data_IF_149213765336
#
_entry.id   IF_149213765336
#
_cell.length_a   1.000
_cell.length_b   1.000
_cell.length_c   1.000
_cell.angle_alpha   90.00
_cell.angle_beta   90.00
_cell.angle_gamma   90.00
#
_symmetry.space_group_name_H-M   'P 1'
#
loop_
_entity.id
_entity.type
_entity.pdbx_description
1 polymer ?
#
# COMPACT_ATOMS: atom_id res chain seq x y z
N UNK A 1 -20.09 0.82 -11.96
CA UNK A 1 -19.04 1.38 -11.13
C UNK A 1 -17.99 0.32 -10.91
N UNK A 2 -16.56 0.43 -11.40
CA UNK A 2 -15.67 -0.48 -11.42
C UNK A 2 -14.24 0.28 -10.74
N UNK A 3 -13.59 -0.36 -9.67
CA UNK A 3 -12.86 -0.26 -8.76
C UNK A 3 -11.47 -1.28 -9.18
N UNK A 4 -10.07 -0.72 -9.14
CA UNK A 4 -9.27 -1.88 -8.74
C UNK A 4 -8.95 -1.59 -7.41
N UNK A 5 -8.09 -2.66 -7.14
CA UNK A 5 -7.28 -2.53 -6.08
C UNK A 5 -5.31 -2.87 -6.83
N UNK A 6 -4.82 -2.23 -6.58
CA UNK A 6 -3.46 -1.69 -7.27
C UNK A 6 -2.39 -1.90 -6.62
N UNK A 7 -1.72 -2.95 -6.61
CA UNK A 7 -0.38 -3.28 -5.82
C UNK A 7 0.57 -3.54 -7.27
N UNK A 8 2.12 -3.67 -6.40
CA UNK A 8 3.40 -3.86 -6.74
C UNK A 8 4.20 -4.50 -6.16
N UNK A 9 4.39 -5.99 -6.99
CA UNK A 9 5.36 -6.65 -6.37
C UNK A 9 6.19 -7.30 -7.14
N UNK A 10 7.30 -7.74 -6.69
CA UNK A 10 8.97 -8.17 -7.01
C UNK A 10 8.92 -9.92 -6.92
N UNK A 11 10.10 -10.34 -7.41
CA UNK A 11 10.42 -11.61 -7.31
C UNK A 11 11.00 -11.91 -6.29
N UNK A 12 10.39 -11.88 -4.91
CA UNK A 12 10.54 -12.05 -3.33
C UNK A 12 9.74 -13.20 -2.89
N UNK A 13 9.79 -13.80 -2.40
CA UNK A 13 9.06 -14.80 -1.53
C UNK A 13 8.00 -14.26 -0.69
N UNK A 14 8.43 -13.34 0.43
CA UNK A 14 7.48 -12.44 1.43
C UNK A 14 6.76 -12.27 1.17
N UNK A 15 7.45 -11.08 -0.17
CA UNK A 15 6.40 -10.22 -0.64
C UNK A 15 5.14 -10.97 -1.53
N UNK A 16 5.53 -12.23 -2.01
CA UNK A 16 4.18 -13.26 -2.99
C UNK A 16 3.95 -13.30 -1.84
N UNK A 17 4.06 -13.62 -1.14
CA UNK A 17 3.50 -14.10 0.77
C UNK A 17 2.11 -13.44 1.39
N UNK A 18 2.76 -12.12 0.99
CA UNK A 18 2.09 -11.18 1.02
C UNK A 18 0.84 -10.73 0.46
N UNK A 19 1.11 -10.70 -1.27
CA UNK A 19 0.53 -10.99 -2.38
C UNK A 19 -0.93 -11.57 -2.39
N UNK A 20 -0.22 -12.84 -1.72
CA UNK A 20 -1.18 -14.46 -1.47
C UNK A 20 -2.47 -13.86 -0.61
N UNK A 21 -1.88 -13.31 0.76
CA UNK A 21 -2.97 -13.11 1.62
C UNK A 21 -4.51 -11.71 1.19
N UNK A 22 -3.63 -10.85 0.01
CA UNK A 22 -4.27 -9.46 -0.05
C UNK A 22 -5.46 -10.50 -1.37
N UNK A 23 -4.88 -11.43 -2.58
CA UNK A 23 -5.81 -12.07 -3.28
C UNK A 23 -6.59 -12.88 -2.53
N UNK A 24 -6.11 -13.38 -1.91
CA UNK A 24 -7.08 -14.75 -1.09
C UNK A 24 -7.88 -14.14 -0.29
N UNK A 25 -7.91 -12.53 0.79
CA UNK A 25 -9.49 -12.10 0.88
C UNK A 25 -9.94 -11.37 0.09
N UNK A 26 -9.37 -11.18 -1.03
CA UNK A 26 -10.39 -10.58 -2.27
C UNK A 26 -11.51 -11.67 -3.00
N UNK A 27 -10.47 -12.85 -3.01
CA UNK A 27 -11.59 -14.09 -3.57
C UNK A 27 -12.29 -14.10 -2.65
N UNK A 28 -12.43 -14.25 -0.92
CA UNK A 28 -13.14 -14.66 -0.05
C UNK A 28 -14.02 -13.70 -0.20
N UNK A 29 -13.83 -12.63 -0.07
CA UNK A 29 -15.17 -11.71 0.14
C UNK A 29 -16.21 -11.57 -1.31
N UNK A 30 -15.93 -11.80 -2.49
CA UNK A 30 -16.24 -11.99 -3.91
C UNK A 30 -17.19 -10.74 -4.21
N UNK A 31 -15.74 -10.06 -4.46
CA UNK A 31 -16.17 -8.18 -4.57
C UNK A 31 -16.52 -8.28 -6.46
N UNK A 32 -17.50 -8.48 -6.74
CA UNK A 32 -18.19 -8.51 -8.32
C UNK A 32 -17.29 -6.82 -8.73
N UNK A 33 -17.62 -6.01 -8.34
CA UNK A 33 -17.37 -4.43 -9.31
C UNK A 33 -15.51 -4.60 -9.16
N UNK A 34 -14.93 -5.66 -8.48
CA UNK A 34 -13.50 -4.88 -8.03
C UNK A 34 -12.20 -6.02 -8.92
N UNK A 35 -10.99 -5.28 -9.60
CA UNK A 35 -10.22 -6.17 -10.41
C UNK A 35 -8.78 -5.73 -9.50
N UNK A 36 -8.28 -7.02 -9.20
CA UNK A 36 -6.87 -7.26 -8.57
C UNK A 36 -5.74 -7.05 -9.89
N UNK A 37 -5.48 -5.34 -9.80
CA UNK A 37 -4.11 -5.13 -10.74
C UNK A 37 -2.77 -5.33 -10.74
N UNK A 38 -1.70 -6.23 -10.74
CA UNK A 38 -0.48 -6.78 -9.95
C UNK A 38 0.39 -5.72 -11.04
N UNK A 39 0.93 -4.78 -10.95
CA UNK A 39 2.15 -4.50 -10.99
C UNK A 39 3.31 -5.47 -10.77
N UNK A 40 4.59 -5.45 -11.46
CA UNK A 40 5.35 -6.39 -10.89
C UNK A 40 6.74 -6.84 -12.29
N UNK A 41 7.74 -7.09 -11.66
CA UNK A 41 9.04 -7.46 -12.59
C UNK A 41 8.43 -9.00 -13.07
N UNK A 42 8.69 -9.32 -14.40
CA UNK A 42 8.37 -10.52 -15.15
C UNK A 42 8.25 -11.66 -14.59
N UNK A 43 9.45 -11.85 -13.43
CA UNK A 43 9.68 -13.38 -12.66
C UNK A 43 8.48 -13.07 -11.81
N UNK A 44 8.18 -12.00 -11.43
CA UNK A 44 7.45 -12.25 -10.51
C UNK A 44 5.89 -12.67 -10.52
N UNK A 45 5.47 -11.63 -12.01
CA UNK A 45 4.26 -12.13 -12.37
C UNK A 45 3.85 -13.56 -13.34
N UNK A 46 5.20 -14.40 -13.21
CA UNK A 46 4.90 -15.98 -13.19
C UNK A 46 4.13 -16.39 -12.43
N UNK A 47 4.49 -15.96 -11.47
CA UNK A 47 3.53 -17.06 -10.18
C UNK A 47 2.50 -16.06 -9.65
N UNK A 48 1.81 -14.75 -10.05
CA UNK A 48 0.83 -14.41 -9.79
C UNK A 48 0.14 -15.05 -10.36
N UNK A 49 -1.44 -15.12 -9.61
CA UNK A 49 -2.62 -15.82 -10.37
C UNK A 49 -3.32 -15.46 -12.09
N UNK A 50 -3.64 -16.64 -12.65
CA UNK A 50 -3.98 -16.10 -14.15
C UNK A 50 -5.32 -15.01 -14.51
N UNK A 51 -6.23 -15.03 -13.74
CA UNK A 51 -7.42 -13.89 -12.97
C UNK A 51 -6.86 -12.57 -12.59
N UNK A 52 -5.63 -12.49 -12.13
CA UNK A 52 -5.00 -11.16 -12.15
C UNK A 52 -5.21 -10.40 -13.23
N UNK A 53 -4.99 -8.62 -13.50
CA UNK A 53 -4.78 -8.27 -14.63
C UNK A 53 -3.30 -8.02 -13.95
N UNK A 54 -2.41 -8.45 -14.82
CA UNK A 54 -0.72 -8.36 -14.60
C UNK A 54 -0.48 -7.61 -15.47
N UNK A 55 0.45 -6.65 -15.19
CA UNK A 55 1.40 -5.47 -16.09
C UNK A 55 3.02 -5.66 -15.43
N UNK A 56 3.94 -5.81 -16.08
CA UNK A 56 5.11 -5.69 -16.37
C UNK A 56 5.82 -4.65 -16.03
N UNK A 57 6.57 -4.34 -15.11
CA UNK A 57 7.03 -3.27 -15.19
C UNK A 57 8.95 -3.24 -14.54
N UNK A 58 9.51 -2.86 -15.27
CA UNK A 58 10.83 -2.59 -14.53
C UNK A 58 10.92 -2.05 -13.13
N UNK A 59 11.77 -2.55 -12.63
CA UNK A 59 12.59 -1.56 -11.60
C UNK A 59 13.13 -0.22 -11.93
N UNK A 60 12.48 0.77 -11.03
CA UNK A 60 12.84 1.92 -11.41
C UNK A 60 14.31 2.10 -10.86
N UNK A 61 15.08 2.79 -11.66
CA UNK A 61 16.49 2.56 -11.47
C UNK A 61 17.51 4.38 -11.77
N UNK A 62 16.50 4.86 -12.28
CA UNK A 62 16.59 6.36 -12.24
C UNK A 62 15.80 8.13 -11.69
N UNK A 63 16.28 8.51 -10.58
CA UNK A 63 17.97 8.04 -10.26
C UNK A 63 18.18 7.11 -9.52
N UNK A 64 19.86 7.33 -9.50
CA UNK A 64 20.29 5.93 -9.18
C UNK A 64 19.89 5.47 -7.78
N UNK A 65 19.69 6.12 -6.81
CA UNK A 65 18.98 6.34 -5.22
C UNK A 65 17.85 5.59 -5.38
N UNK A 66 17.08 4.66 -6.12
CA UNK A 66 15.89 4.31 -6.61
C UNK A 66 16.38 2.90 -6.62
N UNK A 67 17.69 2.61 -6.79
CA UNK A 67 17.84 1.06 -6.50
C UNK A 67 18.19 0.81 -4.98
N UNK A 68 18.38 1.68 -4.60
CA UNK A 68 18.57 1.56 -3.30
C UNK A 68 17.01 2.13 -2.36
N UNK A 69 15.97 2.50 -3.24
CA UNK A 69 15.02 2.85 -2.30
C UNK A 69 13.65 1.92 -2.97
N UNK A 70 13.33 0.61 -2.85
CA UNK A 70 13.04 -0.16 -3.48
C UNK A 70 11.48 -0.02 -3.19
N UNK A 71 10.42 0.86 -2.29
CA UNK A 71 9.22 1.37 -1.75
C UNK A 71 9.17 2.16 -2.91
N UNK A 72 9.92 2.85 -3.67
CA UNK A 72 9.36 3.82 -5.09
C UNK A 72 8.44 2.86 -5.92
N UNK A 73 8.69 1.83 -5.98
CA UNK A 73 8.15 1.02 -6.88
C UNK A 73 6.64 0.69 -6.95
N UNK A 74 6.23 0.85 -5.64
CA UNK A 74 5.05 0.66 -5.35
C UNK A 74 3.86 2.07 -5.83
N UNK A 75 4.52 3.08 -6.19
CA UNK A 75 4.27 4.42 -6.47
C UNK A 75 4.75 5.13 -8.06
N UNK A 76 5.54 4.68 -8.90
CA UNK A 76 6.05 4.67 -10.00
C UNK A 76 5.65 3.88 -10.80
N UNK A 77 5.39 2.37 -10.48
CA UNK A 77 4.34 1.72 -11.43
C UNK A 77 3.23 2.27 -11.75
N UNK A 78 2.46 3.14 -11.29
CA UNK A 78 1.74 3.96 -11.92
C UNK A 78 1.27 4.52 -12.88
N UNK A 79 2.59 5.40 -13.13
CA UNK A 79 2.70 6.27 -13.89
C UNK A 79 3.48 6.14 -15.07
N UNK A 80 4.67 4.80 -15.16
CA UNK A 80 4.43 4.40 -17.01
C UNK A 80 3.10 3.98 -17.75
N UNK A 81 3.29 3.97 -19.14
CA UNK A 81 2.33 4.05 -20.00
C UNK A 81 1.78 2.58 -19.69
N UNK A 82 2.43 2.07 -18.99
CA UNK A 82 1.30 0.28 -19.62
C UNK A 82 0.09 0.42 -17.69
N UNK A 83 0.40 1.56 -17.35
CA UNK A 83 -0.75 2.25 -16.44
C UNK A 83 -1.76 2.90 -16.84
N UNK A 84 -1.60 3.44 -18.08
CA UNK A 84 -2.54 3.95 -18.66
C UNK A 84 -3.75 3.55 -19.04
N UNK A 85 -4.08 2.50 -18.44
CA UNK A 85 -5.63 1.54 -19.08
C UNK A 85 -6.34 1.72 -17.49
N UNK A 86 -5.21 1.76 -16.30
CA UNK A 86 -6.31 2.22 -14.68
C UNK A 86 -7.02 3.50 -14.62
N UNK A 87 -7.29 4.39 -15.82
CA UNK A 87 -8.00 5.73 -15.81
C UNK A 87 -9.55 4.90 -16.62
N UNK A 88 -9.61 3.88 -17.10
CA UNK A 88 -10.81 3.27 -16.94
C UNK A 88 -11.23 3.20 -16.10
N UNK A 89 -11.08 3.04 -14.68
CA UNK A 89 -11.93 2.78 -13.40
C UNK A 89 -12.17 3.88 -13.24
N UNK A 90 -13.43 3.52 -12.57
CA UNK A 90 -13.94 4.84 -11.27
C UNK A 90 -13.14 5.18 -10.20
N UNK A 91 -12.83 4.34 -9.56
CA UNK A 91 -11.62 4.37 -8.45
C UNK A 91 -10.63 3.37 -8.53
N UNK A 92 -9.46 3.76 -8.00
CA UNK A 92 -8.58 2.68 -7.49
C UNK A 92 -8.26 3.01 -6.17
N UNK A 93 -7.82 1.69 -5.73
CA UNK A 93 -7.17 1.49 -3.89
C UNK A 93 -5.33 0.93 -4.51
N UNK A 94 -4.73 2.47 -4.65
CA UNK A 94 -3.57 1.75 -4.53
C UNK A 94 -2.92 1.76 -2.81
N UNK A 95 -2.12 0.32 -2.85
CA UNK A 95 -2.10 0.06 -1.42
C UNK A 95 -0.54 -1.06 -1.52
N UNK A 96 -0.20 -1.37 -0.54
CA UNK A 96 0.85 -2.32 -0.28
C UNK A 96 0.44 -3.58 -0.09
N UNK A 97 1.18 -4.72 -0.55
CA UNK A 97 1.23 -5.78 -1.02
C UNK A 97 0.99 -6.80 0.56
N UNK A 98 1.35 -6.45 2.13
CA UNK A 98 1.32 -6.58 2.94
C UNK A 98 -0.50 -6.03 3.45
N UNK A 99 -1.10 -6.54 3.08
CA UNK A 99 -2.64 -6.44 3.39
C UNK A 99 -3.98 -6.97 3.05
N UNK A 100 -4.83 -6.71 3.52
CA UNK A 100 -6.27 -7.50 3.32
C UNK A 100 -7.34 -6.84 3.50
N UNK A 101 -8.12 -7.36 2.53
CA UNK A 101 -9.78 -7.15 2.33
C UNK A 101 -10.65 -7.60 2.82
N UNK A 102 -11.50 -7.01 3.76
CA UNK A 102 -12.81 -7.47 4.47
C UNK A 102 -14.13 -7.37 3.96
N UNK A 103 -15.28 -7.76 3.84
CA UNK A 103 -16.29 -8.14 3.59
C UNK A 103 -16.79 -6.67 3.72
N UNK A 104 -16.32 -5.66 4.33
CA UNK A 104 -16.51 -4.36 4.44
C UNK A 104 -16.14 -3.95 3.19
N UNK A 105 -15.47 -3.95 2.78
CA UNK A 105 -14.96 -3.51 1.15
C UNK A 105 -16.00 -3.56 0.25
N UNK A 106 -17.16 -4.17 0.15
CA UNK A 106 -18.22 -4.00 -0.77
C UNK A 106 -19.22 -3.11 -0.48
N UNK A 107 -18.89 -2.75 0.62
CA UNK A 107 -19.84 -1.15 0.40
C UNK A 107 -19.48 -0.26 0.65
N UNK A 108 -17.84 -0.48 0.88
CA UNK A 108 -17.08 0.78 0.48
C UNK A 108 -16.64 1.87 -0.09
N UNK A 109 -16.87 2.72 -0.33
CA UNK A 109 -16.95 4.00 -1.50
C UNK A 109 -16.39 5.38 -1.09
N UNK A 110 -15.35 5.63 -1.72
CA UNK A 110 -14.58 6.91 -0.85
C UNK A 110 -15.56 8.40 -1.63
N UNK A 111 -15.96 8.93 -0.91
CA UNK A 111 -16.50 10.04 -1.05
C UNK A 111 -16.08 11.43 -1.49
N UNK A 112 -14.88 11.04 -1.05
CA UNK A 112 -13.55 11.89 -1.37
C UNK A 112 -12.36 11.17 -1.59
N UNK A 113 -11.05 11.99 -2.37
CA UNK A 113 -10.13 11.57 -2.39
C UNK A 113 -9.72 10.94 -0.72
N UNK A 114 -9.41 9.53 -0.29
CA UNK A 114 -9.62 9.05 1.04
C UNK A 114 -8.13 8.31 0.98
N UNK A 115 -7.21 8.32 2.18
CA UNK A 115 -6.01 7.64 2.26
C UNK A 115 -6.16 6.88 3.98
N UNK A 116 -5.42 6.03 4.27
CA UNK A 116 -5.14 5.73 5.49
C UNK A 116 -4.58 6.58 6.34
N UNK A 117 -3.76 6.03 7.44
CA UNK A 117 -2.54 7.00 8.58
C UNK A 117 -1.32 6.39 8.46
N UNK A 118 -0.70 7.40 8.50
CA UNK A 118 1.00 7.18 8.41
C UNK A 118 0.94 7.55 10.19
N UNK A 119 2.58 7.17 10.08
CA UNK A 119 3.25 7.82 11.58
C UNK A 119 4.47 8.07 11.57
N UNK A 120 4.83 8.78 10.74
CA UNK A 120 6.22 9.19 9.87
C UNK A 120 6.59 10.87 10.79
N UNK A 121 5.70 11.30 10.87
CA UNK A 121 5.89 12.86 11.21
C UNK A 121 5.43 13.01 12.72
N UNK A 122 6.46 13.09 13.23
CA UNK A 122 6.95 12.72 14.82
C UNK A 122 7.33 13.79 15.82
N UNK A 123 8.05 15.05 14.68
CA UNK A 123 8.84 16.33 15.27
C UNK A 123 8.32 17.49 14.43
N UNK A 124 8.98 18.52 14.95
CA UNK A 124 8.73 19.68 14.36
C UNK A 124 10.28 19.55 13.36
N UNK A 125 10.69 18.95 13.31
CA UNK A 125 11.72 19.21 11.75
C UNK A 125 11.13 18.62 10.97
N UNK A 126 10.74 17.42 11.01
CA UNK A 126 9.84 16.69 10.06
C UNK A 126 9.01 17.15 9.32
N UNK A 127 8.27 18.09 9.85
CA UNK A 127 6.90 18.98 9.39
C UNK A 127 7.44 20.16 8.96
N UNK A 128 8.83 20.37 9.53
CA UNK A 128 9.17 22.08 8.71
C UNK A 128 10.08 21.50 7.44
N UNK A 129 10.49 20.36 7.54
CA UNK A 129 11.01 19.77 5.78
C UNK A 129 10.19 19.35 5.10
N UNK A 130 9.35 19.09 5.26
CA UNK A 130 7.79 18.67 4.55
C UNK A 130 7.28 19.96 3.81
N UNK A 131 7.18 21.17 4.51
CA UNK A 131 6.63 22.55 4.49
C UNK A 131 7.59 22.93 3.37
N UNK A 132 8.67 22.75 3.84
CA UNK A 132 9.90 23.46 2.84
C UNK A 132 10.39 22.83 1.79
N UNK A 133 9.99 21.60 1.27
CA UNK A 133 10.26 21.26 0.37
C UNK A 133 8.68 21.28 -0.92
N UNK A 134 7.84 21.26 -0.21
CA UNK A 134 6.42 21.81 -0.61
C UNK A 134 7.06 23.59 -0.94
N UNK A 135 7.07 24.21 -0.73
CA UNK A 135 7.51 25.50 -0.44
C UNK A 135 8.54 25.92 -2.31
N UNK A 136 9.41 24.76 -2.01
CA UNK A 136 11.00 25.27 -2.66
C UNK A 136 10.44 24.90 -4.80
N UNK A 137 9.08 24.05 -4.45
CA UNK A 137 8.44 23.49 -5.59
C UNK A 137 7.09 24.37 -5.74
N UNK A 138 7.04 25.60 -5.15
CA UNK A 138 5.84 26.69 -5.13
C UNK A 138 3.82 25.35 -5.18
N UNK A 139 4.36 24.49 -4.61
CA UNK A 139 3.21 23.37 -4.15
C UNK A 139 2.68 23.86 -3.03
N UNK A 140 0.98 23.82 -3.21
CA UNK A 140 0.36 23.99 -1.87
C UNK A 140 0.33 22.93 -1.11
N UNK A 141 0.53 23.25 -0.11
CA UNK A 141 0.50 22.22 1.61
C UNK A 141 -0.75 22.75 2.20
N UNK A 142 -1.99 21.80 2.48
CA UNK A 142 -3.12 22.19 3.39
C UNK A 142 -3.03 21.60 4.98
N UNK A 143 -2.09 21.12 5.43
CA UNK A 143 -1.41 21.44 6.51
C UNK A 143 -1.85 20.06 7.06
N UNK A 144 -2.24 19.08 6.68
CA UNK A 144 -2.41 17.65 6.61
C UNK A 144 -1.17 16.92 6.79
N UNK A 145 -1.13 16.13 7.78
CA UNK A 145 0.13 15.43 8.15
C UNK A 145 0.31 13.94 8.71
N UNK A 146 1.02 13.06 8.43
CA UNK A 146 0.66 11.23 8.21
C UNK A 146 -0.66 10.74 7.51
N UNK A 147 -0.13 11.28 6.29
CA UNK A 147 -1.35 10.49 4.91
C UNK A 147 -0.74 8.97 5.00
N UNK A 148 -1.07 7.95 5.02
CA UNK A 148 -1.30 6.41 4.54
C UNK A 148 -0.41 6.32 3.32
N UNK A 149 0.15 4.68 3.29
CA UNK A 149 0.86 4.76 2.23
C UNK A 149 -0.90 4.17 0.94
N UNK A 150 -1.92 3.27 1.72
CA UNK A 150 -2.93 3.44 0.69
C UNK A 150 -3.63 4.33 0.67
N UNK A 151 -4.08 4.37 -0.99
CA UNK A 151 -4.46 5.83 -1.45
C UNK A 151 -5.67 5.37 -2.49
N UNK A 152 -7.27 5.66 -1.84
CA UNK A 152 -8.32 5.44 -2.81
C UNK A 152 -9.08 6.65 -3.30
N UNK A 153 -9.29 6.50 -4.48
CA UNK A 153 -9.73 7.99 -5.14
C UNK A 153 -10.00 7.76 -6.41
N UNK A 154 -10.33 8.74 -7.46
CA UNK A 154 -10.50 8.85 -8.32
C UNK A 154 -9.61 8.13 -9.31
N UNK A 155 -9.66 7.42 -10.15
CA UNK A 155 -8.16 6.32 -10.80
C UNK A 155 -7.26 7.81 -11.33
N UNK A 156 -7.65 8.61 -12.43
CA UNK A 156 -6.91 9.62 -13.00
C UNK A 156 -6.34 10.76 -11.97
N UNK A 157 -6.85 10.77 -10.36
CA UNK A 157 -6.43 11.71 -9.84
C UNK A 157 -5.35 11.19 -8.85
N UNK A 158 -5.54 9.50 -8.49
CA UNK A 158 -4.20 8.98 -7.89
C UNK A 158 -3.42 8.41 -8.70
N UNK A 159 -3.53 8.43 -10.03
CA UNK A 159 -2.18 8.52 -10.80
C UNK A 159 -1.65 9.84 -10.69
N UNK A 160 -2.27 11.01 -11.24
CA UNK A 160 -1.75 12.15 -11.12
C UNK A 160 -0.51 12.50 -9.65
N UNK A 161 -1.31 12.04 -8.51
CA UNK A 161 -0.59 12.22 -7.07
C UNK A 161 0.33 11.08 -7.15
N UNK A 162 0.30 9.94 -7.64
CA UNK A 162 1.80 9.42 -7.34
C UNK A 162 2.74 9.38 -8.70
N UNK A 163 2.16 10.56 -9.81
CA UNK A 163 3.35 11.09 -10.29
C UNK A 163 4.13 11.92 -9.69
N UNK A 164 3.79 13.32 -9.30
CA UNK A 164 4.29 13.72 -8.73
C UNK A 164 4.99 13.41 -7.17
N UNK A 165 4.29 12.87 -6.84
CA UNK A 165 5.29 11.75 -5.45
C UNK A 165 6.70 11.05 -6.20
N UNK A 166 6.35 10.35 -7.52
CA UNK A 166 7.86 10.37 -7.93
C UNK A 166 9.22 10.96 -8.39
N UNK A 167 8.43 12.23 -8.81
CA UNK A 167 9.54 12.98 -9.08
C UNK A 167 9.89 14.18 -7.49
N UNK A 168 8.99 13.98 -6.22
CA UNK A 168 9.55 14.58 -5.25
C UNK A 168 9.97 13.67 -4.86
N UNK A 169 10.04 11.93 -4.61
CA UNK A 169 10.59 11.22 -3.99
C UNK A 169 12.61 10.92 -4.94
N UNK A 170 12.34 11.64 -6.04
CA UNK A 170 13.92 11.49 -6.55
C UNK A 170 14.79 13.11 -6.49
N UNK A 171 13.77 13.99 -5.63
CA UNK A 171 14.62 15.17 -5.39
C UNK A 171 14.73 14.87 -4.00
N UNK A 172 13.84 14.26 -3.05
CA UNK A 172 14.18 13.97 -1.60
C UNK A 172 15.21 13.22 -1.48
N UNK A 173 15.14 11.72 -2.46
CA UNK A 173 16.36 11.30 -1.98
C UNK A 173 17.90 11.79 -2.44
N UNK A 174 17.76 12.53 -3.42
CA UNK A 174 19.12 12.92 -4.59
C UNK A 174 20.03 14.22 -3.67
N UNK A 175 18.58 14.72 -3.35
CA UNK A 175 19.06 16.36 -2.28
C UNK A 175 19.21 16.31 -0.82
N UNK A 176 18.01 16.17 -0.68
CA UNK A 176 17.33 16.02 0.97
C UNK A 176 18.27 14.93 1.97
N UNK A 177 18.30 14.19 1.22
CA UNK A 177 19.34 12.99 2.26
C UNK A 177 20.49 12.51 1.49
N UNK A 178 21.10 13.36 0.33
CA UNK A 178 22.45 13.15 -0.22
C UNK A 178 24.27 13.02 0.78
N UNK A 179 23.41 13.64 2.34
CA UNK A 179 24.35 13.58 3.21
C UNK A 179 24.34 12.72 4.13
N UNK A 180 23.36 11.71 4.08
CA UNK A 180 23.01 10.61 4.87
C UNK A 180 21.60 10.41 5.15
N UNK A 181 21.21 9.30 5.81
CA UNK A 181 19.77 8.57 5.68
C UNK A 181 18.95 9.15 7.18
N UNK A 182 19.10 9.96 7.41
CA UNK A 182 18.56 10.70 8.65
C UNK A 182 18.22 9.81 9.82
N UNK A 183 17.46 9.88 10.60
CA UNK A 183 17.01 9.17 11.94
C UNK A 183 15.76 8.45 12.34
N UNK A 184 15.19 7.47 12.24
CA UNK A 184 13.95 7.28 12.86
C UNK A 184 13.87 7.66 14.51
N UNK A 185 12.77 7.89 14.77
CA UNK A 185 11.34 8.19 14.06
C UNK A 185 11.09 9.80 13.49
N UNK A 186 12.39 10.36 13.53
CA UNK A 186 12.54 11.55 13.25
C UNK A 186 12.39 11.64 11.08
N UNK A 187 12.84 12.40 10.91
CA UNK A 187 13.68 12.88 9.32
C UNK A 187 14.26 11.52 9.08
N UNK A 188 14.02 10.89 8.31
CA UNK A 188 14.23 9.40 7.68
C UNK A 188 14.58 9.23 6.39
N UNK A 189 15.33 8.71 5.57
CA UNK A 189 15.18 8.16 4.03
C UNK A 189 14.40 7.08 3.74
N UNK A 190 14.15 6.35 4.80
CA UNK A 190 13.18 5.00 4.66
C UNK A 190 11.81 5.22 4.18
N UNK A 191 11.38 6.57 4.70
CA UNK A 191 9.72 7.03 4.19
C UNK A 191 9.35 8.32 3.40
N UNK A 192 10.56 7.93 2.26
CA UNK A 192 11.09 9.01 1.37
C UNK A 192 9.41 9.19 0.89
N UNK A 193 9.09 8.42 -0.09
CA UNK A 193 7.58 8.00 -0.37
C UNK A 193 6.66 8.28 0.09
N UNK A 194 6.79 8.38 1.37
CA UNK A 194 5.30 8.91 2.09
C UNK A 194 5.58 10.63 2.30
N UNK A 195 6.70 11.06 2.99
CA UNK A 195 6.94 12.64 2.32
C UNK A 195 6.12 13.08 1.46
N UNK A 196 6.75 12.09 0.45
CA UNK A 196 6.47 12.56 -1.28
C UNK A 196 5.15 12.68 -1.79
N UNK A 197 4.60 11.28 -1.29
CA UNK A 197 2.77 11.32 -1.30
C UNK A 197 2.36 12.10 -0.25
N UNK A 198 2.80 12.38 0.29
CA UNK A 198 2.08 13.63 1.44
C UNK A 198 1.41 15.41 0.63
N UNK A 199 2.84 15.13 -0.07
CA UNK A 199 3.20 16.54 -0.37
C UNK A 199 2.45 16.74 -1.56
N UNK A 200 2.12 15.47 -2.29
CA UNK A 200 1.73 15.63 -3.88
C UNK A 200 0.19 15.17 -3.31
N UNK A 201 -0.02 14.89 -2.32
CA UNK A 201 -1.94 15.29 -1.83
C UNK A 201 -2.39 16.12 -2.04
N UNK A 202 -1.81 17.15 -1.00
CA UNK A 202 -2.05 18.44 -0.38
C UNK A 202 -1.63 19.31 -1.52
N UNK A 203 -1.38 18.99 -2.42
CA UNK A 203 -1.41 19.89 -3.58
C UNK A 203 -2.37 19.14 -4.46
N UNK A 204 -2.20 18.35 -5.12
CA UNK A 204 -3.37 18.03 -6.09
C UNK A 204 -4.75 17.51 -5.75
N UNK A 205 -5.04 17.16 -4.68
CA UNK A 205 -6.29 16.76 -3.62
C UNK A 205 -7.16 18.45 -3.19
N UNK A 206 -8.36 18.10 -3.33
CA UNK A 206 -9.09 20.04 -3.04
C UNK A 206 -9.74 19.17 -1.25
N UNK A 207 -10.29 18.19 -1.58
CA UNK A 207 -11.17 17.17 -0.61
C UNK A 207 -10.78 16.63 -0.02
N UNK A 208 -9.84 15.61 1.11
CA UNK A 208 -9.28 14.82 1.39
C UNK A 208 -9.44 14.55 2.61
N UNK A 209 -10.28 13.39 2.85
CA UNK A 209 -10.08 12.48 4.40
C UNK A 209 -9.35 11.62 4.43
N UNK A 210 -8.52 11.82 5.70
CA UNK A 210 -7.52 10.49 6.41
C UNK A 210 -8.37 9.68 6.82
N UNK A 211 -8.84 8.54 6.79
CA UNK A 211 -9.89 7.57 7.47
C UNK A 211 -8.62 6.34 7.89
N UNK A 212 -8.62 6.83 9.40
CA UNK A 212 -7.69 5.81 10.35
C UNK A 212 -8.85 4.40 10.13
N UNK A 213 -9.60 4.05 10.37
CA UNK A 213 -11.01 3.58 10.45
C UNK A 213 -11.21 2.73 9.21
N UNK A 214 -11.11 3.38 8.34
CA UNK A 214 -11.12 2.26 7.31
C UNK A 214 -9.75 1.46 6.50
N UNK A 215 -8.87 2.89 6.47
CA UNK A 215 -8.25 2.01 5.36
C UNK A 215 -6.87 1.96 6.42
N UNK A 216 -5.79 1.19 6.17
CA UNK A 216 -4.59 0.74 6.96
C UNK A 216 -4.99 0.14 8.23
N UNK A 217 -6.20 -0.56 8.86
CA UNK A 217 -6.17 -0.79 10.07
C UNK A 217 -5.75 -1.96 10.54
N UNK A 218 -5.31 -1.86 11.11
CA UNK A 218 -4.05 -2.96 12.06
C UNK A 218 -4.88 -4.45 12.14
N UNK A 219 -3.85 -5.38 11.42
CA UNK A 219 -3.71 -6.66 11.40
C UNK A 219 -3.72 -7.32 12.59
N UNK A 220 -3.32 -6.91 13.29
CA UNK A 220 -3.63 -7.56 14.97
C UNK A 220 -4.67 -6.98 15.96
N UNK A 221 -5.46 -6.53 15.68
CA UNK A 221 -6.88 -5.74 16.12
C UNK A 221 -7.44 -6.79 16.28
N UNK A 222 -8.18 -7.13 17.28
CA UNK A 222 -9.77 -8.08 18.36
C UNK A 222 -11.11 -7.13 17.43
N UNK A 223 -11.04 -6.36 16.93
CA UNK A 223 -12.04 -5.63 16.29
C UNK A 223 -12.68 -6.68 14.96
N UNK A 224 -14.17 -5.86 14.85
CA UNK A 224 -14.92 -6.80 14.09
C UNK A 224 -14.02 -6.78 12.43
N UNK A 225 -14.56 -7.57 11.46
CA UNK A 225 -14.23 -7.30 10.18
C UNK A 225 -15.18 -6.57 9.47
N UNK A 226 -16.19 -6.12 9.72
CA UNK A 226 -17.44 -5.75 9.45
C UNK A 226 -17.29 -4.17 9.52
N UNK A 227 -16.57 -3.51 9.67
CA UNK A 227 -16.40 -2.00 10.15
C UNK A 227 -15.01 -1.47 9.06
N UNK A 228 -14.11 -2.22 8.73
CA UNK A 228 -12.82 -2.20 8.39
C UNK A 228 -12.29 -2.97 7.22
N UNK A 229 -12.52 -2.11 5.90
CA UNK A 229 -12.49 -2.68 4.47
C UNK A 229 -11.16 -3.04 4.06
N UNK A 230 -10.34 -2.48 4.54
CA UNK A 230 -8.98 -2.64 4.41
C UNK A 230 -8.11 -2.73 5.92
N UNK A 231 -7.15 -3.85 6.07
CA UNK A 231 -6.43 -4.37 6.88
C UNK A 231 -4.78 -4.08 6.47
N UNK A 232 -4.11 -3.76 7.49
CA UNK A 232 -2.43 -3.19 6.81
C UNK A 232 -1.62 -4.05 7.79
N UNK A 233 -0.92 -4.74 7.43
CA UNK A 233 0.12 -5.57 8.92
C UNK A 233 1.42 -4.57 8.47
N UNK A 234 0.94 -3.52 10.04
CA UNK A 234 2.00 -3.14 10.33
C UNK A 234 3.09 -4.07 11.64
N UNK A 235 4.15 -3.49 11.79
CA UNK A 235 5.33 -4.63 12.57
C UNK A 235 5.24 -4.40 13.91
N UNK A 236 4.63 -5.94 14.19
CA UNK A 236 3.92 -6.00 15.66
C UNK A 236 4.36 -7.40 15.32
N UNK A 237 4.48 -8.19 17.24
CA UNK A 237 4.57 -9.82 17.16
C UNK A 237 3.26 -10.05 17.63
N UNK A 238 2.21 -9.13 17.68
CA UNK A 238 0.49 -9.81 18.17
C UNK A 238 0.18 -10.53 16.72
N UNK A 239 -0.72 -11.36 17.18
CA UNK A 239 -1.37 -11.74 15.80
C UNK A 239 -1.75 -10.87 15.48
N UNK A 240 -2.51 -10.85 14.17
CA UNK A 240 -1.78 -11.73 13.08
C UNK A 240 -0.20 -10.53 12.40
N UNK A 241 0.99 -11.11 12.95
CA UNK A 241 1.74 -10.86 12.06
C UNK A 241 2.24 -11.08 11.04
N UNK A 242 2.88 -10.37 10.13
CA UNK A 242 3.65 -10.70 8.65
C UNK A 242 4.48 -11.48 8.70
N UNK A 243 5.38 -10.75 9.47
CA UNK A 243 6.40 -11.90 10.55
C UNK A 243 6.36 -13.24 11.01
N UNK A 244 5.83 -13.14 11.54
CA UNK A 244 5.32 -14.98 12.02
C UNK A 244 4.32 -15.71 11.12
N UNK A 245 3.90 -14.92 10.22
CA UNK A 245 3.64 -16.00 9.40
C UNK A 245 4.63 -16.05 8.08
N UNK A 246 5.42 -15.55 7.49
CA UNK A 246 6.33 -15.66 6.80
C UNK A 246 7.31 -16.58 7.20
N UNK A 247 7.99 -16.22 8.90
CA UNK A 247 8.40 -17.46 9.21
C UNK A 247 7.84 -18.95 9.45
N UNK A 248 6.89 -19.30 9.47
CA UNK A 248 6.15 -20.35 9.33
C UNK A 248 5.96 -20.91 10.81
N UNK A 249 5.56 -19.48 11.98
CA UNK A 249 4.86 -19.90 12.98
C UNK A 249 3.67 -19.80 13.09
N UNK A 250 2.84 -20.08 12.28
CA UNK A 250 1.81 -20.49 12.43
C UNK A 250 1.05 -21.81 11.75
N UNK A 251 1.92 -22.46 11.19
CA UNK A 251 1.91 -23.65 10.27
C UNK A 251 0.89 -24.64 11.20
N UNK A 252 1.03 -24.54 12.07
CA UNK A 252 0.74 -25.89 12.88
C UNK A 252 -0.57 -25.03 13.75
N UNK A 253 -1.08 -24.13 13.55
CA UNK A 253 -2.68 -23.51 14.05
C UNK A 253 -3.42 -24.37 13.03
N UNK A 254 -4.17 -24.75 13.80
CA UNK A 254 -5.77 -25.53 13.36
C UNK A 254 -6.94 -24.16 12.94
N UNK A 255 -7.33 -23.91 11.76
CA UNK A 255 -8.23 -23.00 11.46
C UNK A 255 -9.91 -23.27 11.86
N UNK A 256 -10.16 -24.09 11.98
CA UNK A 256 -11.92 -24.56 11.96
C UNK A 256 -12.08 -24.06 13.41
N UNK A 257 -11.76 -23.44 14.65
CA UNK A 257 -12.47 -23.42 15.70
C UNK A 257 -11.57 -20.80 15.38
N UNK A 258 -11.15 -21.14 14.97
CA UNK A 258 -11.21 -19.65 14.19
C UNK A 258 -12.39 -18.78 14.30
N UNK A 259 -12.57 -17.63 15.29
CA UNK A 259 -13.57 -16.74 15.18
C UNK A 259 -13.10 -16.05 14.44
N UNK A 260 -14.02 -15.87 12.83
CA UNK A 260 -13.26 -15.48 11.49
C UNK A 260 -14.00 -14.21 11.34
N UNK A 261 -15.24 -13.64 12.28
CA UNK A 261 -15.61 -12.28 12.12
C UNK A 261 -14.12 -11.05 12.94
N UNK A 262 -13.30 -11.72 13.47
CA UNK A 262 -12.43 -10.51 14.80
C UNK A 262 -11.42 -10.95 13.04
N UNK A 263 -10.84 -9.64 13.32
CA UNK A 263 -9.73 -8.99 11.93
C UNK A 263 -8.58 -10.05 12.19
N UNK A 264 -7.50 -9.95 13.60
CA UNK A 264 -6.38 -11.05 13.39
C UNK A 264 -6.60 -12.59 13.39
N UNK A 265 -7.87 -12.78 13.60
CA UNK A 265 -8.37 -14.38 13.16
C UNK A 265 -8.50 -14.15 11.58
N UNK A 266 -9.30 -13.92 11.20
CA UNK A 266 -9.39 -13.51 9.60
C UNK A 266 -8.08 -13.56 9.08
N UNK A 267 -6.95 -12.71 9.17
CA UNK A 267 -5.98 -12.82 8.62
C UNK A 267 -5.54 -13.64 8.42
N UNK A 268 -5.16 -14.10 9.75
CA UNK A 268 -4.43 -15.84 10.05
C UNK A 268 -5.33 -16.91 8.70
N UNK A 269 -6.74 -16.71 9.00
CA UNK A 269 -7.49 -17.89 7.95
C UNK A 269 -7.34 -17.43 6.62
N UNK A 270 -6.88 -16.21 6.27
CA UNK A 270 -6.83 -16.17 4.89
C UNK A 270 -5.42 -15.94 4.67
N UNK A 271 -4.42 -15.95 5.56
CA UNK A 271 -2.73 -15.86 5.08
C UNK A 271 -2.69 -17.61 5.15
N UNK A 272 -3.60 -18.53 6.22
CA UNK A 272 -2.92 -19.85 5.82
C UNK A 272 -4.44 -20.40 4.89
N UNK A 273 -4.89 -20.08 4.04
CA UNK A 273 -5.47 -20.56 2.85
C UNK A 273 -4.44 -19.75 1.56
N UNK A 274 -4.09 -19.10 2.32
CA UNK A 274 -3.03 -17.80 0.55
C UNK A 274 -2.30 -19.01 0.30
N UNK A 275 -1.61 -19.81 0.97
CA UNK A 275 -0.47 -21.02 0.84
C UNK A 275 -0.84 -22.15 -0.20
N UNK A 276 -2.65 -22.44 -0.01
CA UNK A 276 -3.05 -23.32 -0.64
C UNK A 276 -3.20 -22.58 -2.48
N UNK A 277 -3.64 -21.35 -2.09
CA UNK A 277 -4.27 -20.93 -4.07
C UNK A 277 -2.88 -20.43 -4.51
N UNK A 278 -1.68 -20.27 -4.09
CA UNK A 278 -0.50 -19.65 -4.44
C UNK A 278 0.77 -20.14 -4.77
N UNK A 279 0.22 -21.54 -4.72
CA UNK A 279 1.67 -22.76 -3.96
C UNK A 279 2.73 -21.88 -3.86
N UNK A 280 3.12 -21.67 -2.67
CA UNK A 280 4.16 -20.59 -2.01
C UNK A 280 4.66 -21.48 -1.00
N UNK A 281 5.70 -22.21 -1.44
CA UNK A 281 6.42 -22.67 -0.45
C UNK A 281 7.24 -22.03 0.43
N UNK A 282 7.08 -21.89 2.07
CA UNK A 282 8.08 -21.51 2.93
C UNK A 282 9.34 -22.04 2.93
#
# INVERSE_FOLDING_TARGET
MRRAVVVFVEDNNHLLMQLGCLYTSLKHINASDTDLVVFGTKEALKKVPNDCIKVECEIASDPPEFLNYRFINSISCLVEKQADFLVKYDYILRTDADTFLTPAWNAFYPDFYTVGRGGYVNDKETRSNIRRIASHFNLRHQGLFNLGSTHYGNASLVREVCKLATELTAYILTEEFKSGEGKWPGWYRGVTSMYACEIATNHLVEQLTIDPERLDFGSASEESIQNHPHIHCWHTDNMFSKFHFTAGKYDHLNTKDLDVDIINNYCLSMALKSKEYFDIKA
#
